data_IF_230095586462
#
_entry.id   IF_230095586462
#
_cell.length_a   1.000
_cell.length_b   1.000
_cell.length_c   1.000
_cell.angle_alpha   90.00
_cell.angle_beta   90.00
_cell.angle_gamma   90.00
#
_symmetry.space_group_name_H-M   'P 1'
#
loop_
_entity.id
_entity.type
_entity.pdbx_description
1 polymer ?
#
# COMPACT_ATOMS: atom_id res chain seq x y z
N UNK A 1 -16.22 0.22 -21.19
CA UNK A 1 -16.03 -0.66 -22.46
C UNK A 1 -15.77 -0.11 -23.99
N UNK A 2 -15.97 1.27 -24.05
CA UNK A 2 -16.35 2.32 -25.44
C UNK A 2 -15.41 2.80 -25.75
N UNK A 3 -14.24 2.97 -24.61
CA UNK A 3 -12.71 3.51 -25.06
C UNK A 3 -11.68 2.33 -25.37
N UNK A 4 -12.20 1.01 -25.94
CA UNK A 4 -11.08 0.28 -26.31
C UNK A 4 -11.73 -0.15 -27.87
N UNK A 5 -11.93 1.10 -28.37
CA UNK A 5 -12.57 0.68 -30.11
C UNK A 5 -13.21 -0.37 -30.34
N UNK A 6 -13.77 -1.00 -29.43
CA UNK A 6 -14.61 -2.27 -30.12
C UNK A 6 -15.87 -1.86 -30.34
N UNK A 7 -16.97 -2.34 -31.69
CA UNK A 7 -17.94 -1.68 -31.84
C UNK A 7 -19.46 -2.98 -31.33
N UNK A 8 -19.95 -1.13 -31.23
CA UNK A 8 -21.27 -1.69 -29.98
C UNK A 8 -22.07 -2.92 -29.71
N UNK A 9 -22.44 -3.54 -31.20
CA UNK A 9 -22.52 -4.97 -31.31
C UNK A 9 -21.98 -5.88 -30.38
N UNK A 10 -20.87 -5.88 -30.68
CA UNK A 10 -19.67 -7.09 -30.00
C UNK A 10 -20.27 -6.76 -28.37
N UNK A 11 -19.95 -4.97 -28.05
CA UNK A 11 -19.91 -4.75 -26.54
C UNK A 11 -21.23 -5.51 -25.88
N UNK A 12 -22.70 -5.21 -26.62
CA UNK A 12 -23.46 -5.40 -26.10
C UNK A 12 -23.67 -7.16 -26.22
N UNK A 13 -22.93 -7.71 -26.88
CA UNK A 13 -23.06 -9.68 -26.75
C UNK A 13 -22.25 -9.93 -25.48
N UNK A 14 -20.96 -9.22 -25.37
CA UNK A 14 -20.05 -9.33 -23.98
C UNK A 14 -21.28 -9.47 -22.84
N UNK A 15 -21.99 -8.25 -22.73
CA UNK A 15 -22.83 -8.13 -21.49
C UNK A 15 -24.17 -8.95 -21.92
N UNK A 16 -24.83 -9.16 -22.58
CA UNK A 16 -25.65 -10.16 -22.25
C UNK A 16 -24.69 -11.84 -21.92
N UNK A 17 -23.97 -11.85 -22.24
CA UNK A 17 -23.23 -13.29 -21.76
C UNK A 17 -22.94 -12.81 -19.84
N UNK A 18 -23.31 -11.67 -19.18
CA UNK A 18 -23.06 -11.97 -18.34
C UNK A 18 -21.69 -11.01 -17.56
N UNK A 19 -20.62 -10.58 -18.67
CA UNK A 19 -19.45 -9.66 -18.17
C UNK A 19 -19.69 -8.18 -18.15
N UNK A 20 -20.00 -8.12 -16.91
CA UNK A 20 -20.65 -7.06 -16.28
C UNK A 20 -19.30 -5.73 -16.16
N UNK A 21 -18.15 -6.34 -15.45
CA UNK A 21 -16.64 -5.99 -14.92
C UNK A 21 -15.91 -6.37 -16.60
N UNK A 22 -14.73 -5.55 -16.05
CA UNK A 22 -12.95 -5.87 -17.02
C UNK A 22 -12.47 -6.91 -15.79
N UNK A 23 -12.47 -6.73 -14.41
CA UNK A 23 -12.12 -8.06 -14.24
C UNK A 23 -12.35 -9.33 -14.08
N UNK A 24 -13.96 -9.54 -13.98
CA UNK A 24 -14.38 -10.33 -14.42
C UNK A 24 -14.42 -10.95 -15.76
N UNK A 25 -14.23 -10.15 -16.95
CA UNK A 25 -13.52 -10.63 -17.78
C UNK A 25 -12.02 -10.79 -18.36
N UNK A 26 -11.10 -10.60 -17.33
CA UNK A 26 -9.87 -10.34 -17.37
C UNK A 26 -9.97 -12.15 -16.32
N UNK A 27 -10.43 -12.60 -15.49
CA UNK A 27 -10.48 -14.12 -14.49
C UNK A 27 -10.98 -14.72 -15.46
N UNK A 28 -12.10 -14.45 -16.13
CA UNK A 28 -12.98 -15.69 -16.91
C UNK A 28 -11.74 -16.29 -17.48
N UNK A 29 -10.96 -15.68 -18.43
CA UNK A 29 -10.20 -15.93 -19.31
C UNK A 29 -8.62 -16.63 -18.58
N UNK A 30 -8.79 -17.81 -18.41
CA UNK A 30 -7.20 -18.54 -17.82
C UNK A 30 -6.04 -19.25 -18.72
N UNK A 31 -6.81 -19.27 -20.06
CA UNK A 31 -5.91 -19.24 -21.02
C UNK A 31 -5.98 -18.64 -22.32
N UNK A 32 -5.00 -18.45 -22.99
CA UNK A 32 -4.95 -18.05 -24.57
C UNK A 32 -5.81 -18.64 -25.46
N UNK A 33 -5.88 -19.92 -25.19
CA UNK A 33 -6.69 -20.95 -25.93
C UNK A 33 -7.95 -20.80 -25.56
N UNK A 34 -8.53 -20.15 -24.47
CA UNK A 34 -9.76 -20.17 -23.99
C UNK A 34 -10.25 -18.71 -24.87
N UNK A 35 -9.41 -17.89 -24.51
CA UNK A 35 -9.99 -16.03 -25.30
C UNK A 35 -10.19 -16.69 -26.67
N UNK A 36 -9.30 -17.31 -27.69
CA UNK A 36 -9.38 -17.56 -28.85
C UNK A 36 -10.79 -18.26 -28.81
N UNK A 37 -11.13 -19.64 -28.69
CA UNK A 37 -12.53 -19.91 -28.67
C UNK A 37 -13.93 -19.07 -28.15
N UNK A 38 -13.53 -18.14 -26.81
CA UNK A 38 -14.37 -17.16 -26.63
C UNK A 38 -14.89 -16.12 -27.92
N UNK A 39 -13.64 -15.44 -28.45
CA UNK A 39 -13.38 -14.54 -29.76
C UNK A 39 -13.92 -15.24 -30.95
N UNK A 40 -13.83 -16.11 -31.54
CA UNK A 40 -14.65 -17.09 -32.33
C UNK A 40 -15.66 -17.21 -32.12
N UNK A 41 -16.51 -17.71 -30.77
CA UNK A 41 -18.03 -17.91 -30.63
C UNK A 41 -18.45 -16.01 -30.48
N UNK A 42 -17.58 -15.48 -29.68
CA UNK A 42 -18.77 -14.07 -30.14
C UNK A 42 -18.98 -13.17 -31.63
N UNK A 43 -17.77 -13.65 -32.00
CA UNK A 43 -17.39 -12.71 -33.56
C UNK A 43 -18.61 -13.27 -34.55
N UNK A 44 -18.47 -15.40 -34.05
CA UNK A 44 -19.48 -15.92 -35.63
C UNK A 44 -20.85 -15.64 -34.98
N UNK A 45 -21.08 -15.03 -33.85
CA UNK A 45 -22.98 -14.92 -33.36
C UNK A 45 -22.82 -13.92 -33.83
N UNK A 46 -22.23 -12.44 -33.70
CA UNK A 46 -22.63 -11.03 -34.44
C UNK A 46 -22.07 -11.15 -35.98
N UNK A 47 -21.66 -12.42 -36.51
CA UNK A 47 -20.83 -12.00 -37.92
C UNK A 47 -21.39 -13.29 -38.52
N UNK A 48 -22.35 -13.97 -38.32
CA UNK A 48 -23.23 -14.79 -38.91
C UNK A 48 -24.36 -14.17 -40.12
N UNK A 49 -24.71 -13.10 -39.72
CA UNK A 49 -25.43 -12.63 -40.52
C UNK A 49 -24.73 -11.83 -41.90
N UNK A 50 -23.47 -11.62 -41.94
CA UNK A 50 -22.40 -10.84 -42.93
C UNK A 50 -22.06 -11.54 -44.40
N UNK A 51 -21.59 -12.65 -44.18
CA UNK A 51 -20.56 -13.25 -45.22
C UNK A 51 -19.81 -14.75 -44.77
N UNK A 52 -19.71 -15.24 -45.48
CA UNK A 52 -19.10 -16.69 -45.23
C UNK A 52 -17.54 -16.20 -45.00
N UNK A 53 -17.25 -16.55 -43.50
CA UNK A 53 -15.95 -16.50 -42.84
C UNK A 53 -15.53 -17.58 -42.82
N UNK A 54 -14.28 -18.36 -42.82
CA UNK A 54 -13.51 -19.35 -41.93
C UNK A 54 -13.40 -18.95 -40.42
N UNK A 55 -13.10 -19.68 -39.87
CA UNK A 55 -13.12 -20.01 -38.62
C UNK A 55 -11.20 -18.82 -38.47
N UNK A 56 -10.55 -19.28 -39.49
CA UNK A 56 -8.95 -18.91 -39.71
C UNK A 56 -9.20 -17.14 -39.83
N UNK A 57 -10.08 -16.80 -40.68
CA UNK A 57 -10.51 -15.76 -40.93
C UNK A 57 -10.95 -14.68 -40.04
N UNK A 58 -11.58 -15.59 -39.12
CA UNK A 58 -12.40 -14.56 -37.86
C UNK A 58 -11.27 -14.34 -36.85
N UNK A 59 -10.43 -15.24 -36.72
CA UNK A 59 -9.21 -14.86 -35.72
C UNK A 59 -8.28 -13.62 -35.62
N UNK A 60 -7.81 -13.91 -37.26
CA UNK A 60 -6.97 -12.43 -37.69
C UNK A 60 -7.80 -11.22 -37.94
N UNK A 61 -8.98 -10.88 -37.97
CA UNK A 61 -10.12 -9.95 -37.62
C UNK A 61 -9.34 -9.02 -36.97
N UNK A 62 -9.25 -7.51 -37.56
CA UNK A 62 -9.40 -6.48 -36.62
C UNK A 62 -10.34 -6.34 -35.39
N UNK A 63 -11.29 -6.89 -35.22
CA UNK A 63 -12.29 -7.19 -34.49
C UNK A 63 -11.78 -8.16 -32.95
N UNK A 64 -11.54 -9.58 -33.43
CA UNK A 64 -10.69 -10.31 -32.71
C UNK A 64 -9.04 -9.46 -32.16
N UNK A 65 -8.55 -8.60 -32.59
CA UNK A 65 -7.04 -8.33 -32.17
C UNK A 65 -7.77 -7.34 -31.48
N UNK A 66 -8.97 -6.20 -31.29
CA UNK A 66 -10.03 -5.57 -30.13
C UNK A 66 -10.20 -6.05 -29.20
N UNK A 67 -10.48 -7.72 -29.17
CA UNK A 67 -10.85 -8.14 -27.96
C UNK A 67 -9.96 -8.74 -27.57
N UNK A 68 -9.04 -9.54 -28.03
CA UNK A 68 -7.36 -9.65 -27.37
C UNK A 68 -7.06 -8.46 -26.66
N UNK A 69 -7.33 -7.31 -27.33
CA UNK A 69 -5.77 -6.14 -26.63
C UNK A 69 -7.53 -6.04 -25.34
N UNK A 70 -8.80 -5.90 -25.10
CA UNK A 70 -9.23 -5.96 -24.30
C UNK A 70 -9.42 -6.53 -23.02
N UNK A 71 -8.30 -7.63 -23.23
CA UNK A 71 -8.74 -8.54 -22.57
C UNK A 71 -7.16 -8.34 -22.02
N UNK A 72 -6.40 -7.78 -22.31
CA UNK A 72 -5.01 -7.68 -21.63
C UNK A 72 -5.22 -6.06 -21.00
N UNK A 73 -6.11 -5.09 -21.43
CA UNK A 73 -6.31 -3.65 -20.76
C UNK A 73 -7.01 -3.65 -19.16
N UNK A 74 -7.82 -5.17 -19.30
CA UNK A 74 -8.61 -5.85 -18.52
C UNK A 74 -8.01 -6.37 -17.26
N UNK A 75 -6.97 -7.18 -17.52
CA UNK A 75 -5.80 -7.58 -16.77
C UNK A 75 -5.41 -7.06 -16.08
N UNK A 76 -4.56 -5.64 -17.04
CA UNK A 76 -3.78 -4.47 -16.37
C UNK A 76 -4.23 -4.09 -15.67
N UNK A 77 -5.49 -3.40 -15.48
CA UNK A 77 -6.23 -3.22 -14.30
C UNK A 77 -6.88 -3.64 -13.51
N UNK A 78 -6.86 -5.26 -13.71
CA UNK A 78 -6.79 -5.97 -12.57
C UNK A 78 -5.61 -6.34 -11.98
N UNK A 79 -4.78 -5.73 -12.45
CA UNK A 79 -3.15 -6.05 -11.59
C UNK A 79 -2.74 -4.73 -11.15
N UNK A 80 -3.53 -3.76 -11.32
CA UNK A 80 -3.50 -2.27 -10.66
C UNK A 80 -2.36 -1.92 -11.40
N UNK A 81 -2.28 -2.55 -12.56
CA UNK A 81 -0.70 -1.81 -13.32
C UNK A 81 -1.48 -0.42 -14.47
N UNK A 82 -2.99 0.21 -14.29
CA UNK A 82 -3.46 0.74 -14.63
C UNK A 82 -3.76 2.06 -13.91
N UNK A 83 -3.30 2.11 -12.93
CA UNK A 83 -3.83 3.18 -12.16
C UNK A 83 -2.35 4.04 -11.83
N UNK A 84 -2.48 5.51 -12.23
CA UNK A 84 -1.51 6.22 -12.36
C UNK A 84 -0.67 6.35 -10.66
N UNK A 85 0.47 5.32 -10.99
CA UNK A 85 0.73 5.30 -9.51
C UNK A 85 1.55 6.73 -8.57
N UNK A 86 0.71 7.81 -8.73
CA UNK A 86 1.12 8.80 -7.50
C UNK A 86 3.11 8.56 -7.04
N UNK A 87 3.95 8.64 -7.90
CA UNK A 87 4.89 8.59 -7.41
C UNK A 87 5.60 8.54 -6.00
N UNK A 88 5.87 7.53 -5.34
CA UNK A 88 6.30 7.50 -3.86
C UNK A 88 5.32 6.31 -3.21
N UNK A 89 5.60 5.24 -3.94
CA UNK A 89 6.31 4.47 -2.52
C UNK A 89 6.88 3.09 -2.66
N UNK A 90 6.47 2.65 -3.52
CA UNK A 90 6.34 0.98 -4.03
C UNK A 90 8.19 0.80 -4.21
N UNK A 91 8.67 1.51 -4.80
CA UNK A 91 10.07 0.87 -5.44
C UNK A 91 11.20 1.60 -4.15
N UNK A 92 11.30 2.26 -3.55
CA UNK A 92 12.03 2.20 -2.18
C UNK A 92 12.06 0.95 -1.63
N UNK A 93 10.96 0.19 -1.45
CA UNK A 93 10.88 -0.95 -0.02
C UNK A 93 11.83 -2.44 -0.37
N UNK A 94 12.40 -2.60 -1.81
CA UNK A 94 13.40 -3.58 -2.30
C UNK A 94 14.64 -3.85 -1.32
N UNK A 95 15.05 -2.68 -0.45
CA UNK A 95 16.18 -2.12 0.06
C UNK A 95 16.13 -1.91 1.81
N UNK A 96 14.77 -1.62 1.78
CA UNK A 96 14.59 -1.09 3.58
C UNK A 96 14.38 -2.07 4.54
N UNK A 97 15.68 -2.38 5.18
CA UNK A 97 15.72 -2.91 6.77
C UNK A 97 14.28 -3.33 7.27
N UNK A 98 13.98 -4.77 7.39
CA UNK A 98 12.21 -4.69 7.73
C UNK A 98 12.35 -4.05 9.24
N UNK A 99 11.18 -3.44 9.61
CA UNK A 99 10.80 -2.32 10.45
C UNK A 99 10.94 -3.39 12.11
N UNK A 100 11.94 -2.93 12.87
CA UNK A 100 12.17 -3.75 14.25
C UNK A 100 11.19 -4.38 14.76
N UNK A 101 11.00 -5.45 15.06
CA UNK A 101 9.70 -5.46 16.09
C UNK A 101 9.32 -5.16 17.14
N UNK A 102 7.71 -4.78 17.59
CA UNK A 102 7.37 -4.33 18.32
C UNK A 102 7.87 -4.61 19.38
N UNK A 103 8.16 -3.59 20.33
CA UNK A 103 8.52 -3.59 21.86
C UNK A 103 7.07 -4.58 22.39
N UNK A 104 7.13 -5.16 23.33
CA UNK A 104 5.61 -5.88 23.87
C UNK A 104 5.71 -4.60 25.17
N UNK A 105 4.22 -4.89 25.37
CA UNK A 105 3.26 -3.51 25.77
C UNK A 105 3.99 -3.60 27.87
N UNK A 106 4.42 -4.98 28.01
CA UNK A 106 4.81 -5.16 29.23
C UNK A 106 6.42 -4.66 29.69
N UNK A 107 7.01 -4.99 28.45
CA UNK A 107 8.42 -4.17 28.32
C UNK A 107 8.42 -2.80 28.68
N UNK A 108 7.79 -2.18 27.47
CA UNK A 108 7.35 -0.96 27.71
C UNK A 108 6.96 -0.24 29.24
N UNK A 109 6.08 -0.82 29.58
CA UNK A 109 5.16 -0.24 30.86
C UNK A 109 6.64 -0.57 32.25
N UNK A 110 7.48 -1.69 32.45
CA UNK A 110 8.72 -1.45 33.09
C UNK A 110 9.40 -0.63 32.52
N UNK A 111 9.57 -0.09 31.35
CA UNK A 111 10.64 1.12 31.25
C UNK A 111 10.50 2.32 31.49
N UNK A 112 9.21 2.20 31.52
CA UNK A 112 8.13 3.79 31.73
C UNK A 112 8.45 3.99 33.57
N UNK A 113 8.35 2.48 34.07
CA UNK A 113 8.37 2.80 35.88
C UNK A 113 9.78 2.72 35.92
N UNK A 114 10.53 2.18 35.08
CA UNK A 114 12.29 2.55 35.29
C UNK A 114 12.84 3.97 35.39
N UNK A 115 12.20 5.01 34.10
CA UNK A 115 12.37 6.17 33.99
C UNK A 115 11.99 7.22 35.18
N UNK A 116 10.57 6.49 35.61
CA UNK A 116 9.84 7.46 36.70
C UNK A 116 10.45 7.18 37.79
N UNK A 117 11.39 6.01 37.76
CA UNK A 117 12.24 6.00 39.59
C UNK A 117 13.48 7.05 38.92
N UNK A 118 14.05 6.46 38.09
CA UNK A 118 15.16 7.40 37.56
C UNK A 118 15.39 9.34 37.68
N UNK A 119 14.27 9.15 37.05
CA UNK A 119 13.80 10.85 36.90
C UNK A 119 12.29 11.36 37.45
N UNK A 120 12.07 11.37 38.71
CA UNK A 120 10.78 11.78 39.42
C UNK A 120 10.67 12.75 38.96
N UNK A 121 11.12 14.21 38.50
CA UNK A 121 11.04 15.46 37.88
C UNK A 121 10.49 15.62 36.51
N UNK A 122 10.57 14.11 35.75
CA UNK A 122 10.00 13.89 34.13
C UNK A 122 9.18 14.00 34.32
N UNK A 123 7.57 14.75 34.03
CA UNK A 123 6.59 14.13 33.29
C UNK A 123 6.07 13.81 32.02
N UNK A 124 6.07 12.46 31.90
CA UNK A 124 5.75 11.45 30.59
C UNK A 124 4.35 12.20 29.85
N UNK A 125 3.86 12.86 29.24
CA UNK A 125 2.71 13.06 28.86
C UNK A 125 2.62 12.14 27.24
N UNK A 126 1.27 11.94 26.49
CA UNK A 126 0.89 11.08 25.22
C UNK A 126 1.58 12.35 24.06
N UNK A 127 1.85 13.80 24.32
CA UNK A 127 2.33 14.53 23.25
C UNK A 127 4.11 14.05 23.57
N UNK A 128 5.10 13.79 24.76
CA UNK A 128 6.57 13.70 25.10
C UNK A 128 6.77 12.29 24.93
N UNK A 129 5.74 11.10 24.94
CA UNK A 129 5.82 9.65 24.67
C UNK A 129 6.30 9.30 23.58
N UNK A 130 7.70 8.75 23.20
CA UNK A 130 7.87 8.21 21.54
C UNK A 130 6.45 7.50 20.70
N UNK A 131 6.26 7.72 20.03
CA UNK A 131 5.85 6.14 19.58
C UNK A 131 6.16 4.76 20.15
N UNK A 132 5.50 4.07 19.60
CA UNK A 132 5.78 2.25 20.00
C UNK A 132 6.92 1.88 19.07
N UNK A 133 6.59 2.48 17.69
CA UNK A 133 7.56 2.10 16.33
C UNK A 133 9.20 2.54 16.52
N UNK A 134 9.17 4.08 17.44
CA UNK A 134 10.53 4.68 17.13
C UNK A 134 11.11 4.44 18.70
N UNK A 135 10.30 3.85 19.74
CA UNK A 135 10.96 3.28 20.89
C UNK A 135 11.11 1.84 20.55
N UNK A 136 11.12 0.82 19.77
CA UNK A 136 11.37 -0.19 19.29
C UNK A 136 12.77 -0.44 18.61
N UNK A 137 12.62 0.85 17.53
CA UNK A 137 14.07 1.26 16.81
C UNK A 137 14.85 1.36 17.88
N UNK A 138 14.84 2.53 18.72
CA UNK A 138 15.80 3.10 19.47
C UNK A 138 16.27 1.88 20.28
N UNK A 139 15.35 1.36 21.04
CA UNK A 139 16.11 0.25 21.85
C UNK A 139 16.88 -1.03 21.28
N UNK A 140 16.47 -1.23 20.00
CA UNK A 140 17.43 -2.07 19.19
C UNK A 140 18.57 -1.37 18.74
N UNK A 141 18.88 0.31 18.62
CA UNK A 141 20.01 1.01 18.03
C UNK A 141 21.21 0.68 19.47
N UNK A 142 20.68 0.65 20.74
CA UNK A 142 21.11 0.87 22.04
C UNK A 142 21.67 -0.84 22.11
N UNK A 143 21.42 -2.04 21.79
CA UNK A 143 22.03 -3.12 21.70
C UNK A 143 23.43 -3.32 21.41
N UNK A 144 24.08 -3.65 22.38
CA UNK A 144 26.15 -3.97 21.76
C UNK A 144 26.15 -4.19 20.79
N UNK A 145 25.32 -4.72 20.11
CA UNK A 145 25.74 -5.61 18.43
C UNK A 145 24.83 -4.78 17.72
N UNK A 146 24.57 -3.88 17.72
CA UNK A 146 24.26 -2.88 16.81
C UNK A 146 25.01 -1.38 16.84
N UNK A 147 24.90 -0.79 15.61
CA UNK A 147 25.50 0.02 15.49
C UNK A 147 24.37 1.09 15.19
N UNK A 148 24.49 2.66 15.82
CA UNK A 148 23.74 3.47 16.14
C UNK A 148 23.33 4.29 15.09
N UNK A 149 22.27 4.30 14.24
CA UNK A 149 22.28 4.75 12.84
C UNK A 149 21.55 6.34 13.03
N UNK A 150 21.67 7.20 12.26
CA UNK A 150 20.98 8.37 12.73
C UNK A 150 19.48 8.30 12.55
N UNK A 151 18.73 8.56 13.07
CA UNK A 151 17.37 8.82 12.91
C UNK A 151 16.39 9.79 12.33
N UNK A 152 15.64 9.74 11.27
CA UNK A 152 15.41 10.75 10.39
C UNK A 152 14.44 11.42 11.50
N UNK A 153 13.80 12.80 11.10
CA UNK A 153 13.15 13.83 11.81
C UNK A 153 11.68 13.61 11.61
N UNK A 154 11.34 12.97 10.32
CA UNK A 154 9.70 12.58 9.84
C UNK A 154 10.03 11.25 10.64
N UNK A 155 10.26 9.86 11.18
CA UNK A 155 10.54 8.98 12.26
C UNK A 155 10.26 9.13 13.39
N UNK A 156 10.79 10.85 14.21
CA UNK A 156 10.37 11.46 15.32
C UNK A 156 9.06 11.40 15.58
N UNK A 157 8.17 10.46 16.10
CA UNK A 157 6.41 10.91 16.51
C UNK A 157 6.52 10.32 17.65
N UNK A 158 5.53 11.22 18.14
CA UNK A 158 4.61 11.27 19.68
C UNK A 158 4.03 9.97 19.58
N UNK A 159 3.50 9.39 20.78
CA UNK A 159 2.35 8.39 20.50
C UNK A 159 1.06 8.74 20.21
N UNK A 160 0.83 10.18 20.51
CA UNK A 160 -0.69 11.18 19.99
C UNK A 160 -0.69 11.24 18.27
N UNK A 161 0.15 11.89 18.28
CA UNK A 161 0.80 12.27 16.56
C UNK A 161 0.65 10.79 15.59
N UNK A 162 1.18 9.73 16.24
CA UNK A 162 1.29 7.80 15.48
C UNK A 162 -0.35 8.18 15.16
N UNK A 163 -0.73 7.78 16.86
CA UNK A 163 -2.84 7.45 16.42
C UNK A 163 -3.24 8.03 15.40
N UNK A 164 -2.95 9.66 15.24
CA UNK A 164 -3.86 10.54 14.77
C UNK A 164 -3.35 9.93 13.23
N UNK A 165 -1.66 10.10 12.83
CA UNK A 165 -1.64 9.42 11.73
C UNK A 165 -2.12 7.81 11.00
N UNK A 166 -2.04 7.23 11.86
CA UNK A 166 -2.84 5.79 11.71
C UNK A 166 -4.21 5.58 11.76
N UNK A 167 -4.96 7.02 12.48
CA UNK A 167 -6.83 6.58 12.09
C UNK A 167 -6.87 7.83 10.80
N UNK A 168 -6.00 8.68 10.61
CA UNK A 168 -6.41 9.24 9.11
C UNK A 168 -5.95 8.75 8.01
N UNK A 169 -5.04 7.74 8.56
CA UNK A 169 -4.94 6.91 6.86
C UNK A 169 -6.17 5.85 6.99
N UNK A 170 -6.68 5.49 8.21
CA UNK A 170 -8.12 4.44 8.36
C UNK A 170 -9.21 4.98 7.64
N UNK A 171 -9.49 6.49 6.96
CA UNK A 171 -10.53 7.14 6.79
C UNK A 171 -10.13 7.49 5.65
N UNK A 172 -8.98 7.21 4.80
CA UNK A 172 -8.96 7.77 3.47
C UNK A 172 -8.79 6.42 2.23
N UNK A 173 -9.20 5.18 2.51
CA UNK A 173 -8.78 4.48 1.89
C UNK A 173 -10.08 2.98 1.94
N UNK A 174 -10.97 2.80 0.80
CA UNK A 174 -11.51 1.83 1.00
C UNK A 174 -10.66 0.68 0.04
N UNK A 175 -9.94 -0.43 1.35
CA UNK A 175 -8.85 -0.90 1.04
C UNK A 175 -9.06 -2.11 0.26
N UNK A 176 -8.53 -2.34 -0.60
CA UNK A 176 -8.56 -3.43 -1.31
C UNK A 176 -8.09 -5.46 -0.34
N UNK A 177 -8.61 -5.95 -0.41
CA UNK A 177 -8.42 -7.34 0.41
C UNK A 177 -6.63 -7.68 0.36
N UNK A 178 -5.76 -7.26 -0.94
CA UNK A 178 -4.51 -7.51 -1.16
C UNK A 178 -3.75 -6.05 -0.18
N UNK A 179 -4.23 -4.72 -0.24
CA UNK A 179 -3.83 -3.71 0.60
C UNK A 179 -4.02 -4.14 2.17
N UNK A 180 -4.88 -4.70 2.74
CA UNK A 180 -5.46 -4.75 3.68
C UNK A 180 -3.92 -5.89 3.85
N UNK A 181 -3.79 -7.35 3.43
CA UNK A 181 -2.83 -8.16 3.54
C UNK A 181 -1.37 -7.70 3.69
N UNK A 182 -1.24 -6.46 2.79
CA UNK A 182 0.20 -6.10 2.62
C UNK A 182 0.16 -5.11 4.23
N UNK A 183 -0.76 -4.36 4.62
CA UNK A 183 -0.59 -3.73 5.91
C UNK A 183 0.02 -4.65 6.87
N UNK A 184 -0.69 -5.89 6.49
CA UNK A 184 -0.99 -6.84 7.64
C UNK A 184 0.75 -7.39 7.84
N UNK A 185 1.04 -7.70 6.47
CA UNK A 185 2.40 -8.28 6.45
C UNK A 185 3.52 -7.08 6.64
N UNK A 186 3.36 -6.00 6.11
CA UNK A 186 4.34 -5.10 6.16
C UNK A 186 3.51 -3.92 6.89
N UNK A 187 3.82 -3.87 8.36
CA UNK A 187 2.92 -2.64 8.84
C UNK A 187 3.69 -1.44 8.20
N UNK A 188 3.23 -0.54 8.21
CA UNK A 188 3.72 0.76 7.73
C UNK A 188 4.62 1.67 8.97
N UNK A 189 5.54 2.17 8.98
CA UNK A 189 6.29 3.14 9.61
C UNK A 189 5.35 4.06 9.49
N UNK A 190 5.01 5.06 10.82
CA UNK A 190 4.46 6.00 11.36
C UNK A 190 5.37 7.13 10.71
N UNK A 191 5.09 7.77 9.49
CA UNK A 191 6.14 8.99 9.60
C UNK A 191 5.22 10.04 8.85
N UNK A 192 5.85 11.49 9.88
CA UNK A 192 5.39 13.08 9.70
C UNK A 192 5.63 13.17 8.05
N UNK A 193 4.57 14.14 7.47
CA UNK A 193 4.62 14.56 6.66
C UNK A 193 5.43 15.28 6.07
N UNK A 194 6.52 15.75 4.80
CA UNK A 194 7.58 16.53 5.18
C UNK A 194 6.70 18.02 4.82
N UNK A 195 5.57 18.01 4.43
CA UNK A 195 5.05 19.57 4.75
C UNK A 195 4.63 19.94 6.09
N UNK A 196 4.63 19.24 7.38
CA UNK A 196 4.32 19.03 8.39
C UNK A 196 5.40 19.34 9.02
N UNK A 197 6.87 19.28 8.48
CA UNK A 197 8.12 19.96 9.08
C UNK A 197 8.04 21.42 9.55
N UNK A 198 7.68 22.04 9.15
CA UNK A 198 7.58 23.40 9.42
C UNK A 198 8.67 23.75 10.28
N UNK A 199 9.46 24.31 10.46
CA UNK A 199 10.64 24.35 11.60
C UNK A 199 9.90 26.19 12.62
N UNK A 200 8.89 25.50 13.61
CA UNK A 200 8.73 26.54 14.45
C UNK A 200 9.68 25.99 16.15
N UNK A 201 10.24 27.30 16.34
CA UNK A 201 11.11 26.45 17.38
C UNK A 201 10.25 26.10 18.70
N UNK A 202 8.61 25.65 18.47
CA UNK A 202 8.18 25.00 19.67
C UNK A 202 7.67 23.50 18.87
N UNK A 203 7.87 23.25 17.57
CA UNK A 203 8.09 21.74 17.22
C UNK A 203 9.29 21.67 17.12
N UNK A 204 10.32 22.57 17.05
CA UNK A 204 12.02 21.84 17.37
C UNK A 204 11.28 20.73 18.69
N UNK A 205 11.27 22.60 20.09
CA UNK A 205 11.54 21.98 21.05
C UNK A 205 10.89 20.18 21.23
N UNK A 206 9.73 20.11 21.04
CA UNK A 206 8.75 19.02 20.97
C UNK A 206 9.65 17.65 20.33
N UNK A 207 9.98 17.81 19.10
CA UNK A 207 10.94 16.97 18.59
C UNK A 207 11.88 16.68 19.54
N UNK A 208 12.76 17.44 19.75
CA UNK A 208 14.12 17.41 20.59
C UNK A 208 13.63 16.49 21.77
N UNK A 209 12.52 17.00 22.79
CA UNK A 209 11.54 16.16 24.12
C UNK A 209 11.63 15.08 23.86
N UNK A 210 10.67 14.48 22.48
CA UNK A 210 10.47 13.38 22.10
C UNK A 210 11.56 12.34 21.93
N UNK A 211 13.02 12.90 20.96
CA UNK A 211 14.11 12.28 20.84
C UNK A 211 14.58 11.69 22.27
N UNK A 212 14.62 12.89 23.35
CA UNK A 212 15.20 12.48 24.31
C UNK A 212 14.94 11.72 25.48
N UNK A 213 13.69 11.94 25.46
CA UNK A 213 12.54 10.98 26.03
C UNK A 213 12.82 9.46 25.75
N UNK A 214 13.09 9.01 24.30
CA UNK A 214 12.64 7.61 23.61
C UNK A 214 14.51 7.15 24.29
N UNK A 215 15.76 7.99 24.14
CA UNK A 215 16.98 7.17 24.42
C UNK A 215 16.87 7.21 26.05
N UNK A 216 15.96 8.25 26.98
CA UNK A 216 16.22 7.83 28.46
C UNK A 216 15.42 6.20 28.71
N UNK A 217 14.12 6.63 28.12
CA UNK A 217 13.09 5.20 28.31
C UNK A 217 14.00 4.05 28.28
N UNK A 218 15.00 4.17 27.14
CA UNK A 218 15.78 2.95 26.45
C UNK A 218 16.51 2.91 27.54
N UNK A 219 17.50 3.72 28.51
CA UNK A 219 18.39 3.63 29.34
C UNK A 219 20.02 4.07 28.19
N UNK A 220 19.62 4.72 27.18
CA UNK A 220 20.89 5.46 26.48
C UNK A 220 21.30 6.30 27.32
N UNK A 221 20.85 7.04 27.95
CA UNK A 221 21.60 8.36 29.07
C UNK A 221 21.49 7.91 30.33
N UNK A 222 22.48 8.19 30.84
CA UNK A 222 22.62 8.00 32.42
C UNK A 222 22.89 9.64 32.82
#
# INVERSE_FOLDING_TARGET
MSEAGIAQPIADAILARGYASASLFSYAMTSAAQLENFILEVLVTVEALGNGFTALTVTTSPMAAGLRRLQWDAWALAQGAGIPAQTGTIQELAWTDAPPPRLSAEIMRNMKQTFQTNYPGEVIDRDTTPSVRLWSTVYQFLRPENVIRWLPWTQLVCEKKSQEIVEARAHRHARSDLQILTQLCWEDVPQLDESDLRPNPFFISQLQAIRRNTFALCGGCH
#
